data_IF_923400593494
#
_entry.id   IF_923400593494
#
_cell.length_a   1.000
_cell.length_b   1.000
_cell.length_c   1.000
_cell.angle_alpha   90.00
_cell.angle_beta   90.00
_cell.angle_gamma   90.00
#
_symmetry.space_group_name_H-M   'P 1'
#
loop_
_entity.id
_entity.type
_entity.pdbx_description
1 polymer ?
#
# COMPACT_ATOMS: atom_id res chain seq x y z
N UNK A 1 0.39 -12.46 9.22
CA UNK A 1 0.99 -12.85 8.18
C UNK A 1 1.61 -11.80 7.49
N UNK A 2 2.97 -12.01 6.86
CA UNK A 2 3.56 -11.36 5.90
C UNK A 2 4.17 -11.96 4.66
N UNK A 3 3.75 -11.91 3.31
CA UNK A 3 3.87 -12.30 2.03
C UNK A 3 4.01 -11.10 0.74
N UNK A 4 5.13 -11.30 0.39
CA UNK A 4 4.60 -10.53 -1.20
C UNK A 4 4.82 -11.25 -2.43
N UNK A 5 4.18 -10.85 -3.28
CA UNK A 5 4.01 -12.35 -4.60
C UNK A 5 3.80 -11.17 -5.58
N UNK A 6 4.72 -11.96 -6.86
CA UNK A 6 4.72 -10.94 -8.06
C UNK A 6 3.81 -12.19 -8.92
N UNK A 7 3.56 -11.66 -10.26
CA UNK A 7 2.75 -11.84 -11.02
C UNK A 7 3.18 -13.31 -11.63
N UNK A 8 4.32 -13.57 -11.83
CA UNK A 8 5.06 -15.13 -11.77
C UNK A 8 4.90 -15.95 -11.12
N UNK A 9 4.78 -15.68 -9.68
CA UNK A 9 4.17 -16.81 -9.00
C UNK A 9 2.88 -17.36 -9.02
N UNK A 10 2.74 -18.76 -9.32
CA UNK A 10 1.47 -19.69 -9.36
C UNK A 10 0.75 -20.19 -8.02
N UNK A 11 -0.46 -20.60 -8.04
CA UNK A 11 -1.17 -21.15 -7.20
C UNK A 11 -1.37 -20.32 -5.72
N UNK A 12 -1.38 -19.09 -5.91
CA UNK A 12 -1.75 -18.04 -4.54
C UNK A 12 -2.79 -18.49 -3.74
N UNK A 13 -2.63 -18.81 -2.39
CA UNK A 13 -3.49 -19.52 -2.11
C UNK A 13 -4.48 -21.06 -1.78
N UNK A 14 -3.93 -21.36 -3.41
CA UNK A 14 -4.55 -22.57 -3.19
C UNK A 14 -4.26 -23.46 -2.08
N UNK A 15 -3.59 -23.81 -0.85
CA UNK A 15 -3.40 -24.72 0.37
C UNK A 15 -3.87 -23.85 1.34
N UNK A 16 -4.77 -22.74 1.20
CA UNK A 16 -5.72 -21.97 1.79
C UNK A 16 -7.10 -23.18 2.47
N UNK A 17 -6.77 -23.32 4.09
CA UNK A 17 -8.28 -23.84 4.29
C UNK A 17 -8.53 -23.66 5.85
N UNK A 18 -9.59 -22.73 5.46
CA UNK A 18 -10.56 -22.35 6.68
C UNK A 18 -10.35 -22.93 7.96
N UNK A 19 -10.94 -24.07 7.94
CA UNK A 19 -10.36 -24.93 9.27
C UNK A 19 -9.42 -25.09 9.67
N UNK A 20 -8.31 -25.43 9.35
CA UNK A 20 -7.13 -25.38 9.57
C UNK A 20 -6.27 -24.26 9.62
N UNK A 21 -6.58 -22.81 9.30
CA UNK A 21 -6.21 -21.55 9.98
C UNK A 21 -7.20 -21.34 10.83
N UNK A 22 -8.31 -21.73 11.40
CA UNK A 22 -8.91 -21.26 12.73
C UNK A 22 -8.02 -22.00 13.57
N UNK A 23 -7.96 -23.49 13.77
CA UNK A 23 -7.36 -23.96 14.03
C UNK A 23 -5.85 -23.56 14.51
N UNK A 24 -5.14 -22.89 13.90
CA UNK A 24 -3.56 -22.57 13.89
C UNK A 24 -3.86 -20.91 14.94
N UNK A 25 -4.69 -20.79 14.26
CA UNK A 25 -4.74 -19.01 15.22
C UNK A 25 -5.09 -19.84 17.02
N UNK A 26 -6.09 -20.22 16.99
CA UNK A 26 -6.26 -20.95 18.31
C UNK A 26 -5.30 -21.64 18.89
N UNK A 27 -4.68 -22.76 18.52
CA UNK A 27 -3.66 -23.25 18.90
C UNK A 27 -2.29 -22.28 19.37
N UNK A 28 -1.82 -21.28 18.40
CA UNK A 28 -1.27 -19.91 18.93
C UNK A 28 -1.78 -19.13 20.03
N UNK A 29 -2.73 -19.18 20.27
CA UNK A 29 -3.32 -18.45 21.19
C UNK A 29 -3.25 -16.56 20.52
N UNK A 30 -3.66 -16.76 19.35
CA UNK A 30 -3.75 -15.53 18.78
C UNK A 30 -4.64 -14.85 18.85
N UNK A 31 -4.74 -13.67 19.33
CA UNK A 31 -6.07 -12.96 19.16
C UNK A 31 -5.76 -11.82 18.19
N UNK A 32 -4.98 -11.15 17.66
CA UNK A 32 -5.12 -10.38 16.17
C UNK A 32 -4.39 -11.20 15.13
N UNK A 33 -4.46 -10.66 14.25
CA UNK A 33 -3.82 -11.10 12.91
C UNK A 33 -3.58 -9.93 12.02
N UNK A 34 -2.54 -9.87 11.51
CA UNK A 34 -2.94 -8.97 10.11
C UNK A 34 -2.33 -9.63 8.87
N UNK A 35 -3.32 -9.51 8.46
CA UNK A 35 -3.85 -10.04 6.43
C UNK A 35 -3.66 -8.89 5.32
N UNK A 36 -3.10 -9.48 4.57
CA UNK A 36 -2.91 -9.07 3.15
C UNK A 36 -3.99 -8.70 2.05
N UNK A 37 -4.63 -7.27 2.16
CA UNK A 37 -5.37 -6.78 0.82
C UNK A 37 -4.56 -6.45 -0.24
N UNK A 38 -3.29 -5.78 -0.13
CA UNK A 38 -2.21 -5.48 -1.24
C UNK A 38 -1.01 -5.33 -0.71
N UNK A 39 -0.14 -6.12 -1.46
CA UNK A 39 1.56 -6.13 -1.19
C UNK A 39 2.13 -5.32 -2.23
N UNK A 40 3.86 -5.47 -1.72
CA UNK A 40 4.33 -4.61 -2.11
C UNK A 40 4.40 -4.51 -4.29
N UNK A 41 4.23 -5.65 -4.67
CA UNK A 41 3.81 -6.16 -5.75
C UNK A 41 2.74 -4.98 -7.02
N UNK A 42 1.59 -4.69 -5.45
CA UNK A 42 0.56 -4.18 -6.30
C UNK A 42 -0.28 -4.82 -6.65
N UNK A 43 -0.60 -6.24 -6.43
CA UNK A 43 -1.47 -7.08 -6.67
C UNK A 43 -2.69 -6.90 -5.21
N UNK A 44 -3.80 -7.04 -5.52
CA UNK A 44 -4.56 -7.54 -4.76
C UNK A 44 -4.97 -8.90 -4.12
N UNK A 45 -5.28 -9.38 -3.15
CA UNK A 45 -5.42 -10.66 -2.60
C UNK A 45 -7.43 -10.80 -2.50
N UNK A 46 -8.13 -10.08 -3.36
CA UNK A 46 -9.36 -10.04 -3.27
C UNK A 46 -9.73 -9.73 -4.32
N UNK A 47 -11.05 -9.82 -5.13
CA UNK A 47 -11.78 -9.15 -6.02
C UNK A 47 -11.78 -7.78 -5.68
N UNK A 48 -11.25 -6.93 -6.89
CA UNK A 48 -11.63 -5.30 -6.13
C UNK A 48 -11.88 -4.85 -7.99
N UNK A 49 -12.90 -3.57 -7.49
CA UNK A 49 -12.92 -3.09 -9.25
C UNK A 49 -11.80 -2.04 -8.94
N UNK A 50 -10.85 -1.14 -7.96
CA UNK A 50 -10.39 0.00 -7.80
C UNK A 50 -8.86 -0.56 -8.73
N UNK A 51 -8.63 -2.01 -8.15
CA UNK A 51 -6.85 -1.84 -8.52
C UNK A 51 -7.59 -3.29 -9.21
N UNK A 52 -6.15 -4.50 -9.50
CA UNK A 52 -5.79 -5.79 -9.58
C UNK A 52 -6.32 -6.99 -9.06
N UNK A 53 -7.07 -7.61 -9.16
CA UNK A 53 -6.87 -8.97 -8.46
C UNK A 53 -5.60 -9.66 -8.94
N UNK A 54 -4.46 -10.19 -8.03
CA UNK A 54 -3.67 -11.45 -8.76
C UNK A 54 -4.10 -12.53 -9.91
N UNK A 55 -3.25 -12.24 -10.57
CA UNK A 55 -3.82 -13.22 -11.94
C UNK A 55 -3.90 -14.81 -11.43
N UNK A 56 -2.63 -14.93 -10.86
CA UNK A 56 -3.01 -16.49 -9.87
C UNK A 56 -3.68 -16.71 -8.58
N UNK A 57 -4.62 -16.06 -8.13
CA UNK A 57 -5.63 -16.17 -7.59
C UNK A 57 -7.01 -16.02 -7.90
N UNK A 58 -7.85 -17.29 -7.64
CA UNK A 58 -9.46 -17.46 -8.34
C UNK A 58 -10.55 -17.36 -6.92
N UNK A 59 -10.10 -16.98 -6.18
CA UNK A 59 -10.89 -16.81 -4.91
C UNK A 59 -10.93 -15.60 -3.80
N UNK A 60 -11.10 -14.54 -3.40
CA UNK A 60 -11.58 -13.97 -1.99
C UNK A 60 -10.15 -14.56 -1.43
N UNK A 61 -9.46 -14.58 -1.15
CA UNK A 61 -8.46 -14.93 -0.16
C UNK A 61 -8.59 -14.19 1.36
N UNK A 62 -8.65 -12.43 1.15
CA UNK A 62 -8.44 -11.70 2.76
C UNK A 62 -10.02 -12.51 2.69
N UNK A 63 -11.08 -12.02 2.31
CA UNK A 63 -12.51 -12.18 2.94
C UNK A 63 -12.67 -13.63 4.01
N UNK A 64 -12.06 -14.67 2.63
CA UNK A 64 -12.03 -16.15 3.58
C UNK A 64 -11.25 -15.80 5.31
N UNK A 65 -9.92 -15.49 4.81
CA UNK A 65 -9.38 -14.89 6.34
C UNK A 65 -9.66 -14.31 7.03
N UNK A 66 -10.88 -12.97 7.02
CA UNK A 66 -11.04 -12.32 7.90
C UNK A 66 -12.19 -13.25 8.27
N UNK A 67 -13.11 -13.75 7.74
CA UNK A 67 -14.30 -14.36 8.23
C UNK A 67 -13.54 -15.83 9.13
N UNK A 68 -12.71 -16.27 8.54
CA UNK A 68 -11.87 -17.47 9.49
C UNK A 68 -11.27 -16.58 10.83
N UNK A 69 -10.70 -15.53 11.00
CA UNK A 69 -10.11 -14.88 12.37
C UNK A 69 -11.44 -14.58 12.74
N UNK A 70 -12.74 -14.05 13.14
CA UNK A 70 -13.68 -13.81 13.49
C UNK A 70 -14.68 -15.11 13.75
N UNK A 71 -14.19 -15.88 13.15
CA UNK A 71 -14.70 -17.66 13.56
C UNK A 71 -13.91 -18.47 14.65
N UNK A 72 -12.60 -17.48 14.41
CA UNK A 72 -11.75 -18.19 16.08
C UNK A 72 -12.05 -17.04 17.12
N UNK A 73 -12.19 -16.23 17.24
CA UNK A 73 -12.34 -15.10 17.93
C UNK A 73 -11.28 -14.28 18.07
N UNK A 74 -10.59 -14.04 16.47
CA UNK A 74 -9.48 -13.17 16.43
C UNK A 74 -9.41 -11.79 15.57
N UNK A 75 -9.16 -10.56 16.30
CA UNK A 75 -9.20 -9.46 15.40
C UNK A 75 -8.36 -9.72 14.14
N UNK A 76 -9.25 -9.26 13.00
CA UNK A 76 -8.60 -9.10 11.50
C UNK A 76 -8.16 -7.54 11.27
N UNK A 77 -7.01 -7.19 11.05
CA UNK A 77 -6.19 -5.86 10.97
C UNK A 77 -5.82 -6.19 9.61
N UNK A 78 -6.31 -5.12 8.24
CA UNK A 78 -6.38 -5.55 6.91
C UNK A 78 -4.94 -4.63 6.77
N UNK A 79 -3.83 -5.31 6.19
CA UNK A 79 -2.70 -4.69 5.49
C UNK A 79 -2.73 -4.29 4.31
N UNK A 80 -2.49 -2.88 3.68
CA UNK A 80 -2.35 -2.45 2.87
C UNK A 80 -0.77 -1.61 2.46
N UNK A 81 0.07 -2.14 1.99
CA UNK A 81 1.18 -1.48 1.18
C UNK A 81 1.15 0.01 0.51
N UNK A 82 1.05 0.71 1.64
CA UNK A 82 0.39 2.49 0.63
C UNK A 82 2.15 3.03 0.25
N UNK A 83 3.05 3.04 0.80
CA UNK A 83 4.13 3.54 0.08
C UNK A 83 4.92 3.03 -1.35
N UNK A 84 4.28 1.35 -1.11
CA UNK A 84 4.70 0.60 -2.14
C UNK A 84 3.81 0.12 -3.26
N UNK A 85 3.85 0.08 -4.74
CA UNK A 85 2.89 -0.24 -5.73
C UNK A 85 3.94 -0.48 -6.92
N UNK A 86 4.21 -1.36 -6.83
CA UNK A 86 5.51 -1.75 -8.13
C UNK A 86 4.61 -1.50 -9.31
N UNK A 87 3.91 -2.60 -9.33
CA UNK A 87 3.10 -2.37 -10.61
C UNK A 87 2.19 -1.39 -10.96
N UNK A 88 1.49 -0.28 -10.06
CA UNK A 88 1.29 1.27 -10.30
C UNK A 88 2.23 1.97 -11.15
N UNK A 89 4.01 1.77 -9.86
CA UNK A 89 5.30 2.69 -10.22
C UNK A 89 5.83 2.40 -11.47
N UNK A 90 5.62 1.49 -12.02
CA UNK A 90 6.22 1.31 -13.79
C UNK A 90 5.22 1.63 -14.58
N UNK A 91 3.65 1.88 -14.16
CA UNK A 91 2.86 2.36 -15.44
C UNK A 91 3.02 4.07 -15.32
N UNK A 92 3.36 4.33 -14.19
CA UNK A 92 3.41 5.90 -13.83
C UNK A 92 4.74 6.15 -13.14
N UNK A 93 6.11 6.01 -14.18
CA UNK A 93 7.15 6.61 -13.46
C UNK A 93 7.49 8.03 -12.98
N UNK A 94 6.30 8.80 -13.49
CA UNK A 94 6.53 10.05 -12.89
C UNK A 94 5.67 10.70 -11.62
N UNK A 95 5.43 9.41 -11.11
CA UNK A 95 4.70 9.65 -9.87
C UNK A 95 5.70 8.78 -8.58
N UNK A 96 6.93 8.39 -8.83
CA UNK A 96 7.59 8.27 -7.45
C UNK A 96 8.38 9.18 -7.33
N UNK A 97 9.04 8.33 -5.66
CA UNK A 97 9.82 10.04 -5.02
C UNK A 97 11.42 9.83 -5.90
N UNK A 98 12.06 10.60 -5.91
CA UNK A 98 12.80 11.04 -6.53
C UNK A 98 13.76 11.52 -6.05
N UNK A 99 15.08 11.46 -5.63
CA UNK A 99 15.90 12.49 -5.20
C UNK A 99 16.54 13.31 -6.03
N UNK A 100 17.49 14.22 -5.41
CA UNK A 100 17.83 15.69 -6.23
C UNK A 100 18.74 15.38 -7.38
N UNK A 101 19.02 14.41 -7.72
CA UNK A 101 20.22 13.04 -8.95
C UNK A 101 18.86 12.55 -9.42
N UNK A 102 17.84 12.91 -9.77
CA UNK A 102 16.58 12.06 -10.10
C UNK A 102 16.94 10.29 -9.86
N UNK A 103 17.37 9.82 -9.42
CA UNK A 103 17.45 8.88 -8.83
C UNK A 103 16.35 8.29 -8.22
N UNK A 104 16.46 7.23 -7.69
CA UNK A 104 14.66 6.81 -7.18
C UNK A 104 15.74 6.30 -5.38
N UNK A 105 14.69 5.64 -4.76
CA UNK A 105 14.78 6.03 -3.34
C UNK A 105 16.41 4.48 -3.08
N UNK A 106 15.10 3.38 -3.72
CA UNK A 106 15.85 1.90 -3.45
C UNK A 106 16.12 1.44 -4.76
N UNK A 107 16.35 1.88 -5.73
CA UNK A 107 16.91 1.72 -7.31
C UNK A 107 17.47 2.95 -7.87
N UNK A 108 18.63 3.02 -8.58
CA UNK A 108 18.87 3.58 -9.38
C UNK A 108 18.09 3.97 -10.34
N UNK A 109 17.20 2.82 -11.16
CA UNK A 109 16.76 3.18 -12.36
C UNK A 109 15.67 2.21 -12.04
N UNK A 110 14.32 2.17 -13.09
CA UNK A 110 13.76 1.18 -13.09
C UNK A 110 13.82 -0.37 -14.08
N UNK A 111 15.39 -0.15 -14.34
CA UNK A 111 15.74 -1.28 -14.39
C UNK A 111 17.03 -2.45 -13.21
N UNK A 112 16.57 -1.58 -12.26
CA UNK A 112 17.17 -2.67 -11.34
C UNK A 112 15.96 -3.09 -10.52
N UNK A 113 16.03 -4.12 -10.16
CA UNK A 113 15.33 -5.12 -9.76
C UNK A 113 15.28 -4.69 -8.16
N UNK A 114 14.00 -3.99 -7.19
CA UNK A 114 13.87 -3.52 -6.40
C UNK A 114 12.10 -2.64 -6.52
N UNK A 115 11.77 -1.98 -5.31
CA UNK A 115 10.24 -1.29 -5.35
C UNK A 115 10.71 0.01 -5.01
N UNK A 116 9.89 0.52 -5.69
CA UNK A 116 10.21 2.09 -6.35
C UNK A 116 8.96 3.10 -5.11
N UNK A 117 9.21 3.56 -4.41
CA UNK A 117 8.72 4.37 -3.33
C UNK A 117 7.56 5.54 -4.44
N UNK A 118 6.25 5.49 -3.96
CA UNK A 118 5.12 6.44 -4.47
C UNK A 118 5.44 7.38 -3.78
N UNK A 119 5.10 8.84 -4.64
CA UNK A 119 5.04 10.11 -4.04
C UNK A 119 3.38 10.56 -3.43
N UNK A 120 3.26 10.60 -2.49
CA UNK A 120 1.86 11.46 -1.54
C UNK A 120 1.43 12.67 -2.27
N UNK A 121 2.47 13.23 -3.26
CA UNK A 121 2.17 14.93 -3.87
C UNK A 121 1.19 14.16 -5.44
N UNK A 122 0.82 13.29 -5.30
CA UNK A 122 0.48 13.03 -7.10
C UNK A 122 -0.41 12.14 -7.14
N UNK A 123 -1.31 12.16 -8.20
CA UNK A 123 -2.59 11.27 -8.36
C UNK A 123 -2.67 9.70 -7.55
N UNK A 124 -1.29 9.19 -7.13
CA UNK A 124 -1.30 8.09 -6.73
C UNK A 124 -2.21 7.94 -5.08
N UNK A 125 -1.79 9.09 -4.53
CA UNK A 125 -2.75 9.24 -3.26
C UNK A 125 -4.09 9.17 -3.72
N UNK A 126 -4.86 9.50 -3.97
CA UNK A 126 -6.19 9.22 -4.94
C UNK A 126 -6.59 7.67 -4.68
N UNK A 127 -5.51 7.04 -6.07
CA UNK A 127 -6.05 5.41 -6.22
C UNK A 127 -5.68 4.71 -4.79
N UNK A 128 -4.53 4.99 -3.57
CA UNK A 128 -4.46 4.30 -2.61
C UNK A 128 -5.56 4.69 -1.91
N UNK A 129 -6.24 6.06 -1.84
CA UNK A 129 -7.46 6.13 -0.97
C UNK A 129 -8.92 5.80 -1.43
N UNK A 130 -9.11 5.42 -2.42
CA UNK A 130 -9.97 4.69 -3.37
C UNK A 130 -9.89 2.73 -3.00
N UNK A 131 -8.50 2.28 -3.14
CA UNK A 131 -8.30 0.72 -2.60
C UNK A 131 -8.69 1.04 -1.31
N UNK A 132 -8.06 1.83 0.12
CA UNK A 132 -9.11 1.90 1.35
C UNK A 132 -10.35 1.91 1.18
N UNK A 133 -11.01 3.02 0.88
CA UNK A 133 -12.44 2.93 0.83
C UNK A 133 -12.76 1.59 0.49
N UNK A 134 -12.90 1.19 -0.73
CA UNK A 134 -12.90 -0.13 -1.15
C UNK A 134 -12.94 -1.33 -0.01
N UNK A 135 -11.72 -1.49 0.42
CA UNK A 135 -11.66 -2.67 1.33
C UNK A 135 -12.45 -2.09 2.57
N UNK A 136 -12.92 -1.05 3.13
CA UNK A 136 -13.69 -0.67 4.28
C UNK A 136 -15.38 -1.04 3.84
N UNK A 137 -15.05 -0.69 2.78
CA UNK A 137 -16.72 -0.77 1.97
C UNK A 137 -17.02 -2.18 1.90
N UNK A 138 -16.48 -3.09 1.87
CA UNK A 138 -16.38 -4.64 1.12
C UNK A 138 -16.03 -5.64 2.68
N UNK A 139 -15.67 -5.43 3.40
CA UNK A 139 -14.96 -5.90 4.37
C UNK A 139 -14.96 -5.50 5.77
N UNK A 140 -15.22 -6.50 7.09
CA UNK A 140 -15.63 -6.02 8.24
C UNK A 140 -14.18 -6.17 9.06
N UNK A 141 -13.15 -5.59 8.12
CA UNK A 141 -11.95 -5.22 9.09
C UNK A 141 -12.12 -4.45 10.35
N UNK A 142 -11.25 -5.37 11.44
CA UNK A 142 -11.05 -4.72 12.72
C UNK A 142 -9.98 -3.72 12.78
N UNK A 143 -9.17 -2.68 11.40
CA UNK A 143 -7.90 -2.37 11.27
C UNK A 143 -7.66 -2.41 10.20
N UNK A 144 -7.09 -0.91 10.27
CA UNK A 144 -5.77 -0.86 8.94
C UNK A 144 -4.57 -0.95 9.38
N UNK A 145 -3.82 -1.47 8.43
CA UNK A 145 -2.60 -1.28 8.66
C UNK A 145 -1.72 -0.74 7.84
N UNK A 146 -1.69 0.79 7.55
CA UNK A 146 -0.41 0.95 6.29
C UNK A 146 0.71 1.49 6.34
N UNK A 147 1.67 0.50 5.28
CA UNK A 147 2.93 0.13 5.67
C UNK A 147 3.52 0.98 4.74
N UNK A 148 5.17 1.39 5.07
CA UNK A 148 5.89 2.28 4.09
C UNK A 148 5.40 3.79 3.49
N UNK A 149 4.95 3.79 4.77
CA UNK A 149 4.48 5.61 4.76
C UNK A 149 5.57 6.13 5.58
N UNK A 150 6.12 7.15 5.14
CA UNK A 150 6.85 8.57 6.35
C UNK A 150 7.24 9.44 5.34
N UNK A 151 7.37 10.75 6.32
CA UNK A 151 7.97 11.88 5.48
C UNK A 151 9.17 11.49 5.02
N UNK A 152 9.27 12.12 3.45
CA UNK A 152 10.25 11.55 2.83
C UNK A 152 10.32 13.05 1.85
N UNK A 153 11.35 13.55 1.69
CA UNK A 153 11.81 14.85 0.47
C UNK A 153 11.50 14.38 -1.14
N UNK A 154 11.33 14.86 -1.84
CA UNK A 154 10.86 14.38 -2.99
C UNK A 154 10.97 15.48 -4.20
N UNK A 155 11.63 15.20 -5.19
CA UNK A 155 12.07 16.10 -6.53
C UNK A 155 11.33 15.63 -7.58
N UNK A 156 10.28 14.72 -7.40
CA UNK A 156 9.09 14.55 -8.65
C UNK A 156 8.69 16.13 -9.15
N UNK A 157 8.37 15.79 -10.66
CA UNK A 157 7.73 16.85 -10.86
C UNK A 157 6.78 17.23 -10.27
N UNK A 158 5.93 16.44 -9.78
CA UNK A 158 4.85 17.60 -8.68
C UNK A 158 5.48 18.15 -7.71
N UNK A 159 6.07 17.65 -6.77
CA UNK A 159 6.66 18.41 -5.92
C UNK A 159 7.70 19.75 -6.00
N UNK A 160 7.89 19.30 -7.13
CA UNK A 160 8.97 20.77 -7.88
C UNK A 160 7.63 21.77 -8.69
N UNK A 161 6.66 21.21 -8.83
CA UNK A 161 5.55 21.94 -9.66
C UNK A 161 4.72 22.83 -8.21
N UNK A 162 4.42 22.41 -7.69
CA UNK A 162 4.00 22.93 -6.06
C UNK A 162 5.12 23.77 -4.93
N UNK A 163 6.55 23.45 -5.07
CA UNK A 163 7.33 24.48 -4.40
C UNK A 163 7.33 25.91 -5.61
N UNK A 164 7.58 25.92 -6.51
CA UNK A 164 7.64 27.03 -7.63
C UNK A 164 6.47 27.88 -7.47
N UNK A 165 5.07 26.92 -7.59
CA UNK A 165 3.66 27.52 -7.88
C UNK A 165 3.36 28.12 -6.54
N UNK A 166 3.89 28.14 -5.26
CA UNK A 166 4.17 28.57 -4.15
C UNK A 166 5.05 29.32 -3.73
N UNK A 167 5.93 29.83 -4.52
CA UNK A 167 7.37 30.81 -4.64
C UNK A 167 8.47 30.44 -3.54
N UNK A 168 8.81 28.98 -3.95
CA UNK A 168 9.56 28.88 -2.83
C UNK A 168 10.60 27.94 -3.99
N UNK A 169 11.58 27.58 -3.05
CA UNK A 169 13.12 27.61 -4.18
C UNK A 169 13.20 25.88 -3.93
N UNK A 170 13.12 25.23 -5.29
CA UNK A 170 13.44 23.76 -5.48
C UNK A 170 14.86 22.99 -4.75
N UNK A 171 15.89 24.24 -4.89
CA UNK A 171 17.52 23.99 -4.36
C UNK A 171 17.25 24.28 -2.53
N UNK A 172 16.04 24.50 -1.85
CA UNK A 172 16.82 24.74 -0.45
C UNK A 172 15.75 23.28 0.07
N UNK A 173 16.99 22.98 0.49
CA UNK A 173 16.84 21.62 1.21
C UNK A 173 15.31 22.24 2.49
N UNK A 174 15.34 22.92 2.96
CA UNK A 174 14.53 23.61 4.36
C UNK A 174 13.22 23.32 3.85
N UNK A 175 12.41 24.00 2.63
CA UNK A 175 11.52 24.27 1.64
C UNK A 175 11.13 22.79 1.26
N UNK A 176 11.90 22.14 0.64
CA UNK A 176 11.39 20.40 0.30
C UNK A 176 11.56 20.07 1.53
N UNK A 177 12.03 19.98 2.69
CA UNK A 177 11.82 19.69 3.53
C UNK A 177 10.23 19.76 4.37
N UNK A 178 9.75 20.96 4.14
CA UNK A 178 8.80 21.20 5.06
C UNK A 178 7.42 20.93 3.74
N UNK A 179 7.88 20.67 2.55
CA UNK A 179 6.73 19.85 1.17
C UNK A 179 6.74 18.86 2.06
N UNK A 180 7.69 18.11 2.42
CA UNK A 180 7.62 16.88 2.39
C UNK A 180 6.61 16.18 4.11
N UNK A 181 6.61 17.00 4.70
CA UNK A 181 5.96 17.30 6.08
C UNK A 181 4.48 17.21 5.66
N UNK A 182 4.01 18.39 5.01
CA UNK A 182 2.98 18.98 4.84
C UNK A 182 2.12 17.83 3.82
N UNK A 183 2.89 17.35 2.88
CA UNK A 183 2.26 16.19 2.20
C UNK A 183 2.31 14.78 3.32
N UNK A 184 2.70 14.52 3.96
CA UNK A 184 2.52 13.62 4.82
C UNK A 184 1.14 13.68 5.77
N UNK A 185 1.34 15.14 6.63
CA UNK A 185 0.18 15.40 6.80
C UNK A 185 -1.27 15.34 6.28
N UNK A 186 -1.62 15.80 4.87
CA UNK A 186 -2.50 15.59 3.92
C UNK A 186 -2.81 14.32 3.69
N UNK A 187 -1.56 13.24 3.22
CA UNK A 187 -2.00 11.86 3.13
C UNK A 187 -2.49 11.14 4.75
N UNK A 188 -2.22 11.71 6.05
CA UNK A 188 -2.74 11.03 7.16
C UNK A 188 -3.94 11.64 7.65
N UNK A 189 -4.38 12.77 7.13
CA UNK A 189 -5.83 14.02 6.68
C UNK A 189 -6.52 13.26 6.10
N UNK A 190 -5.90 12.85 5.25
CA UNK A 190 -7.29 12.26 3.73
C UNK A 190 -7.51 10.91 4.25
N UNK A 191 -6.62 10.06 4.78
CA UNK A 191 -6.84 8.51 5.05
C UNK A 191 -7.63 8.40 6.28
N UNK A 192 -7.49 9.32 6.99
CA UNK A 192 -8.50 9.80 8.42
C UNK A 192 -9.59 9.91 7.97
N UNK A 193 -10.25 10.59 6.93
CA UNK A 193 -11.37 11.05 6.64
C UNK A 193 -11.86 9.81 5.21
N UNK A 194 -11.08 9.14 5.00
CA UNK A 194 -12.07 7.86 4.51
C UNK A 194 -12.17 6.44 5.40
N UNK A 195 -11.78 6.92 6.60
CA UNK A 195 -11.29 5.62 7.67
C UNK A 195 -12.46 5.86 8.37
N UNK A 196 -13.11 7.15 9.03
CA UNK A 196 -13.94 7.87 10.00
C UNK A 196 -15.55 8.03 9.07
#
# INVERSE_FOLDING_TARGET
LDFHTSENLENIGADFNKKEFCRALRAGHVNSITLFSKCHHGWSYHPTKVNEMHPHLDFDLIGAQIEAAHEAGVRAVVYISAGLDEKYAVAHRGQVIRKSDESTIWATDFMQPNYHRLCMNTPYLDFLLAQIKEMLENYDADGLFLDIAAVETCYCESCMNTLIGEGKDPENLREVTALAEHVYENYTRRVREVVD
#
